data_IF_606587298614
#
_entry.id   IF_606587298614
#
_cell.length_a   1.000
_cell.length_b   1.000
_cell.length_c   1.000
_cell.angle_alpha   90.00
_cell.angle_beta   90.00
_cell.angle_gamma   90.00
#
_symmetry.space_group_name_H-M   'P 1'
#
loop_
_entity.id
_entity.type
_entity.pdbx_description
1 polymer ?
#
# COMPACT_ATOMS: atom_id res chain seq x y z
N UNK A 1 29.39 101.23 -8.25
CA UNK A 1 29.88 100.34 -7.03
C UNK A 1 29.09 99.22 -7.02
N UNK A 2 29.71 98.31 -7.66
CA UNK A 2 29.33 96.76 -7.57
C UNK A 2 29.84 95.90 -6.76
N UNK A 3 28.35 95.23 -5.80
CA UNK A 3 28.88 94.23 -5.12
C UNK A 3 27.38 93.18 -5.95
N UNK A 4 28.60 92.47 -6.14
CA UNK A 4 27.92 91.06 -6.20
C UNK A 4 28.12 89.89 -5.18
N UNK A 5 26.09 89.47 -4.64
CA UNK A 5 26.42 88.39 -3.87
C UNK A 5 26.14 86.98 -4.62
N UNK A 6 26.94 86.05 -3.78
CA UNK A 6 27.26 84.86 -4.58
C UNK A 6 26.78 83.94 -3.74
N UNK A 7 25.59 83.66 -3.79
CA UNK A 7 24.27 82.26 -3.84
C UNK A 7 24.76 81.16 -3.53
N UNK A 8 25.15 80.61 -2.48
CA UNK A 8 25.21 79.11 -1.83
C UNK A 8 24.08 78.36 -1.71
N UNK A 9 24.23 77.65 -2.85
CA UNK A 9 23.09 76.31 -2.57
C UNK A 9 23.99 74.84 -1.54
N UNK A 10 23.37 74.65 -0.36
CA UNK A 10 23.02 73.58 0.43
C UNK A 10 22.04 72.58 -0.11
N UNK A 11 22.59 72.04 -0.70
CA UNK A 11 21.84 70.60 -1.43
C UNK A 11 21.80 69.40 0.34
N UNK A 12 20.54 69.65 1.26
CA UNK A 12 20.12 68.58 1.98
C UNK A 12 20.22 66.78 1.32
N UNK A 13 20.34 66.01 1.87
CA UNK A 13 20.75 64.99 1.47
C UNK A 13 19.56 64.26 2.11
N UNK A 14 18.55 64.26 2.18
CA UNK A 14 17.66 63.29 3.65
C UNK A 14 17.63 61.99 3.15
N UNK A 15 18.37 61.38 3.83
CA UNK A 15 18.58 59.83 3.81
C UNK A 15 16.98 58.93 4.93
N UNK A 16 16.26 58.48 3.78
CA UNK A 16 15.31 58.08 4.21
C UNK A 16 15.44 55.90 5.06
N UNK A 17 14.65 56.08 6.37
CA UNK A 17 14.83 54.77 7.03
C UNK A 17 14.10 53.79 6.44
N UNK A 18 15.57 53.19 6.18
CA UNK A 18 14.38 51.63 5.82
C UNK A 18 13.59 51.23 6.88
N UNK A 19 12.90 50.66 7.11
CA UNK A 19 11.60 49.64 7.79
C UNK A 19 12.25 48.21 8.05
N UNK A 20 12.07 47.53 9.18
CA UNK A 20 12.51 46.42 9.59
C UNK A 20 11.92 45.28 8.75
N UNK A 21 12.12 44.51 7.74
CA UNK A 21 11.13 43.39 7.04
C UNK A 21 10.64 42.33 7.86
N UNK A 22 9.87 42.30 8.78
CA UNK A 22 9.13 41.07 9.41
C UNK A 22 8.99 40.14 8.39
N UNK A 23 10.19 39.15 8.59
CA UNK A 23 9.95 37.91 7.81
C UNK A 23 8.43 37.15 8.72
N UNK A 24 7.33 36.75 7.75
CA UNK A 24 6.54 36.07 7.98
C UNK A 24 6.81 34.43 7.73
N UNK A 25 6.44 33.95 9.05
CA UNK A 25 6.66 32.57 8.96
C UNK A 25 5.63 31.57 7.81
N UNK A 26 6.31 31.45 6.75
CA UNK A 26 6.00 30.39 5.79
C UNK A 26 5.89 28.97 6.18
N UNK A 27 5.11 28.96 7.07
CA UNK A 27 5.29 27.36 7.52
C UNK A 27 4.32 26.89 7.05
N UNK A 28 4.34 26.09 5.68
CA UNK A 28 3.13 25.28 5.36
C UNK A 28 3.08 24.16 6.17
N UNK A 29 2.04 23.70 6.58
CA UNK A 29 1.73 22.89 7.85
C UNK A 29 2.88 21.67 7.56
N UNK A 30 3.07 20.88 8.39
CA UNK A 30 4.37 19.82 8.04
C UNK A 30 3.48 18.72 7.31
N UNK A 31 4.35 18.09 6.04
CA UNK A 31 3.71 17.70 4.88
C UNK A 31 3.39 15.91 6.14
N UNK A 32 1.87 15.61 6.05
CA UNK A 32 2.16 14.43 6.79
C UNK A 32 2.87 13.41 6.50
N UNK A 33 3.32 12.45 6.94
CA UNK A 33 4.57 11.59 6.27
C UNK A 33 3.79 10.49 5.86
N UNK A 34 3.58 9.98 4.65
CA UNK A 34 3.87 9.07 3.90
C UNK A 34 3.06 7.84 4.78
N UNK A 35 2.13 7.57 5.20
CA UNK A 35 1.86 6.42 5.17
C UNK A 35 2.51 4.95 4.87
N UNK A 36 2.99 4.19 5.59
CA UNK A 36 3.71 3.07 5.18
C UNK A 36 3.15 1.94 4.42
N UNK A 37 4.28 1.56 3.57
CA UNK A 37 3.72 0.54 2.93
C UNK A 37 4.65 -1.18 3.45
N UNK A 38 3.67 -2.26 3.68
CA UNK A 38 4.40 -3.67 3.63
C UNK A 38 3.84 -4.53 3.27
N UNK A 39 5.19 -5.05 2.79
CA UNK A 39 5.02 -6.06 1.34
C UNK A 39 4.75 -7.50 2.04
N UNK A 40 4.32 -8.37 1.93
CA UNK A 40 3.81 -9.69 2.00
C UNK A 40 3.96 -10.39 0.88
N UNK A 41 4.99 -11.27 1.51
CA UNK A 41 5.57 -12.88 -0.07
C UNK A 41 4.62 -13.65 -0.05
N UNK A 42 4.12 -14.28 -0.90
CA UNK A 42 3.67 -15.67 -1.69
C UNK A 42 4.68 -16.69 -0.96
N UNK A 43 3.39 -17.99 -1.58
CA UNK A 43 4.13 -19.77 -1.12
C UNK A 43 5.92 -19.83 -1.87
N UNK A 44 6.82 -20.20 -1.17
CA UNK A 44 7.91 -20.70 -1.12
C UNK A 44 8.62 -19.35 -1.73
N UNK A 45 8.31 -18.28 -1.08
CA UNK A 45 8.85 -17.07 -1.24
C UNK A 45 9.82 -16.49 0.31
N UNK A 46 9.91 -14.93 0.22
CA UNK A 46 10.63 -14.88 1.33
C UNK A 46 10.62 -12.89 1.17
N UNK A 47 11.00 -12.35 1.82
CA UNK A 47 10.50 -10.92 2.21
C UNK A 47 12.13 -9.80 0.58
N UNK A 48 12.66 -11.03 0.95
CA UNK A 48 13.76 -10.39 -0.91
C UNK A 48 12.57 -10.81 -2.04
N UNK A 49 11.66 -11.76 -1.97
CA UNK A 49 11.16 -11.85 -3.56
C UNK A 49 10.03 -10.64 -3.20
N UNK A 50 9.88 -9.71 -2.52
CA UNK A 50 9.36 -8.47 -2.92
C UNK A 50 10.50 -7.34 -2.90
N UNK A 51 11.54 -7.40 -2.99
CA UNK A 51 12.42 -5.95 -2.60
C UNK A 51 12.31 -4.98 -3.91
N UNK A 52 11.86 -5.13 -4.84
CA UNK A 52 11.98 -4.64 -6.02
C UNK A 52 10.74 -3.64 -6.00
N UNK A 53 9.60 -4.01 -5.85
CA UNK A 53 8.67 -3.49 -5.40
C UNK A 53 8.62 -2.45 -3.94
N UNK A 54 9.50 -3.28 -3.02
CA UNK A 54 9.75 -2.08 -1.65
C UNK A 54 10.40 -1.37 -1.82
N UNK A 55 11.27 -1.35 -2.73
CA UNK A 55 12.09 -0.40 -3.06
C UNK A 55 11.74 1.02 -4.54
N UNK A 56 10.95 0.60 -4.92
CA UNK A 56 9.83 1.33 -5.66
C UNK A 56 8.96 2.03 -5.11
N UNK A 57 8.54 1.54 -3.86
CA UNK A 57 7.55 2.23 -3.29
C UNK A 57 8.35 3.26 -2.18
N UNK A 58 9.30 2.85 -1.66
CA UNK A 58 10.28 3.54 -1.01
C UNK A 58 10.46 5.30 -2.41
N UNK A 59 11.27 4.77 -3.26
CA UNK A 59 11.75 5.84 -4.23
C UNK A 59 10.06 6.33 -4.43
N UNK A 60 9.15 6.51 -4.61
CA UNK A 60 7.69 6.89 -4.60
C UNK A 60 7.30 7.88 -3.38
N UNK A 61 8.36 7.86 -2.42
CA UNK A 61 8.15 8.66 -1.04
C UNK A 61 7.00 7.86 -0.02
N UNK A 62 6.68 6.42 0.00
CA UNK A 62 6.08 5.79 0.85
C UNK A 62 7.40 5.06 1.74
N UNK A 63 7.52 4.88 3.24
CA UNK A 63 8.37 4.00 4.03
C UNK A 63 7.82 2.98 3.60
N UNK A 64 8.84 1.42 2.84
CA UNK A 64 8.23 0.33 2.48
C UNK A 64 9.33 -0.88 3.96
N UNK A 65 8.90 -1.48 4.05
CA UNK A 65 9.26 -2.79 4.63
C UNK A 65 8.05 -4.30 4.25
N UNK A 66 8.90 -5.14 4.13
CA UNK A 66 8.61 -6.36 3.64
C UNK A 66 9.14 -7.47 5.07
N UNK A 67 8.24 -8.52 5.24
CA UNK A 67 8.47 -9.13 6.38
C UNK A 67 8.71 -11.09 5.33
N UNK A 68 8.95 -11.58 6.21
CA UNK A 68 9.31 -12.88 6.17
C UNK A 68 8.41 -13.72 6.73
N UNK A 69 7.69 -14.36 6.26
CA UNK A 69 6.45 -15.52 6.59
C UNK A 69 6.79 -16.76 7.43
N UNK A 70 6.74 -16.85 8.41
CA UNK A 70 6.89 -18.07 9.05
C UNK A 70 7.07 -19.54 8.99
N UNK A 71 6.20 -19.37 8.00
CA UNK A 71 5.73 -20.70 6.86
C UNK A 71 4.77 -20.55 6.01
N UNK A 72 4.24 -21.46 5.50
CA UNK A 72 2.63 -22.03 4.58
C UNK A 72 1.84 -22.11 5.23
N UNK A 73 1.15 -21.75 6.19
CA UNK A 73 0.23 -21.61 7.23
C UNK A 73 -0.65 -20.20 7.18
N UNK A 74 -1.17 -19.84 6.28
CA UNK A 74 -2.10 -18.78 6.66
C UNK A 74 -2.40 -17.97 7.76
N UNK A 75 -2.90 -19.08 8.66
CA UNK A 75 -3.45 -18.23 10.12
C UNK A 75 -2.01 -18.03 10.73
N UNK A 76 -1.13 -18.82 10.73
CA UNK A 76 0.35 -18.58 11.17
C UNK A 76 0.48 -17.13 10.65
N UNK A 77 0.77 -17.04 9.78
CA UNK A 77 0.84 -16.05 8.57
C UNK A 77 0.50 -14.84 8.74
N UNK A 78 -1.06 -14.78 9.52
CA UNK A 78 -1.66 -14.02 9.51
C UNK A 78 -1.06 -13.40 11.22
N UNK A 79 -0.98 -13.86 11.56
CA UNK A 79 -0.28 -13.24 13.16
C UNK A 79 1.26 -13.05 13.06
N UNK A 80 1.59 -13.39 12.30
CA UNK A 80 3.25 -12.61 11.92
C UNK A 80 2.87 -11.34 11.42
N UNK A 81 1.92 -11.05 10.17
CA UNK A 81 1.64 -9.82 9.70
C UNK A 81 1.07 -8.98 10.85
N UNK A 82 0.15 -9.28 11.86
CA UNK A 82 -0.63 -8.22 12.36
C UNK A 82 0.92 -7.79 13.46
N UNK A 83 1.92 -8.83 13.90
CA UNK A 83 2.66 -8.33 14.56
C UNK A 83 3.77 -6.82 14.31
N UNK A 84 4.13 -7.55 13.30
CA UNK A 84 4.82 -6.58 12.06
C UNK A 84 4.15 -5.41 11.95
N UNK A 85 3.21 -5.33 11.62
CA UNK A 85 2.17 -3.69 11.67
C UNK A 85 2.17 -3.16 12.42
N UNK A 86 1.91 -3.73 13.69
CA UNK A 86 2.38 -2.75 14.92
C UNK A 86 3.58 -2.83 14.99
N UNK A 87 5.16 -3.17 14.63
CA UNK A 87 6.15 -2.53 15.01
C UNK A 87 6.25 -1.32 13.97
N UNK A 88 6.21 -1.42 12.33
CA UNK A 88 6.02 -0.58 11.54
C UNK A 88 4.74 0.44 12.28
N UNK A 89 4.22 0.39 12.19
CA UNK A 89 3.60 1.86 12.64
C UNK A 89 4.12 2.43 14.15
N UNK A 90 4.58 1.66 14.96
CA UNK A 90 5.43 2.26 16.80
C UNK A 90 6.80 2.91 15.89
N UNK A 91 7.10 2.11 14.92
CA UNK A 91 8.87 2.87 14.32
C UNK A 91 8.46 4.14 13.51
N UNK A 92 7.31 4.11 13.33
CA UNK A 92 6.46 5.60 12.18
C UNK A 92 5.71 6.05 12.28
N UNK A 93 5.29 6.14 13.19
CA UNK A 93 4.76 6.97 14.25
C UNK A 93 3.04 7.04 13.20
N UNK A 94 2.73 5.93 12.16
CA UNK A 94 1.95 6.78 11.28
C UNK A 94 0.93 5.86 12.34
N UNK A 95 -0.70 6.36 11.66
CA UNK A 95 -1.59 5.62 12.32
C UNK A 95 -2.26 4.74 11.82
N UNK A 96 -2.20 3.92 10.69
CA UNK A 96 -2.12 2.81 9.68
C UNK A 96 -0.99 2.91 8.80
N UNK A 97 -1.30 1.37 8.21
CA UNK A 97 -0.68 0.82 6.87
C UNK A 97 -1.05 1.03 5.68
N UNK A 98 -0.41 0.68 4.34
CA UNK A 98 -1.08 0.07 3.37
C UNK A 98 -0.38 -1.26 3.20
N UNK A 99 -1.22 -2.76 3.21
CA UNK A 99 -0.96 -3.83 2.99
C UNK A 99 -0.99 -4.42 1.67
N UNK A 100 0.10 -4.62 1.16
CA UNK A 100 0.31 -5.26 -0.56
C UNK A 100 0.93 -6.59 -0.45
N UNK A 101 -0.11 -7.69 -0.76
CA UNK A 101 0.11 -9.04 -0.29
C UNK A 101 0.28 -9.89 -2.05
N UNK A 102 1.41 -10.75 -1.89
CA UNK A 102 1.59 -11.35 -3.66
C UNK A 102 0.96 -12.87 -3.52
N UNK A 103 0.51 -13.42 -4.14
CA UNK A 103 -0.23 -14.57 -4.35
C UNK A 103 -0.64 -15.12 -3.06
N UNK A 104 -0.12 -16.55 -2.26
CA UNK A 104 -0.89 -16.94 -0.77
C UNK A 104 -0.28 -15.30 0.04
N UNK A 105 0.07 -14.52 0.13
CA UNK A 105 0.33 -13.65 1.22
C UNK A 105 -0.88 -12.48 1.19
N UNK A 106 -1.51 -12.87 -0.14
CA UNK A 106 -2.66 -12.02 -0.18
C UNK A 106 -3.89 -12.76 0.84
N UNK A 107 -4.46 -13.85 1.06
CA UNK A 107 -4.58 -14.50 1.66
C UNK A 107 -4.61 -13.95 3.38
N UNK A 108 -3.21 -14.40 3.64
CA UNK A 108 -2.38 -14.52 4.96
C UNK A 108 -3.05 -12.53 5.38
N UNK A 109 -2.89 -12.40 4.69
CA UNK A 109 -3.17 -10.50 4.50
C UNK A 109 -4.61 -9.85 5.27
N UNK A 110 -5.37 -10.84 4.17
CA UNK A 110 -6.71 -10.67 4.49
C UNK A 110 -7.43 -11.81 5.77
N UNK A 111 -6.98 -12.67 5.95
CA UNK A 111 -7.22 -13.05 7.20
C UNK A 111 -7.39 -12.50 8.41
N UNK A 112 -6.34 -11.78 8.54
CA UNK A 112 -5.37 -10.85 9.65
C UNK A 112 -6.68 -9.80 9.41
N UNK A 113 -7.18 -9.13 8.28
CA UNK A 113 -8.34 -8.10 8.48
C UNK A 113 -9.24 -8.59 8.95
N UNK A 114 -9.68 -9.92 8.56
CA UNK A 114 -11.01 -10.64 8.74
C UNK A 114 -11.48 -10.98 10.46
N UNK A 115 -10.11 -11.50 10.79
CA UNK A 115 -10.59 -12.35 11.92
C UNK A 115 -9.30 -11.86 12.64
N UNK A 116 -8.36 -10.66 12.87
CA UNK A 116 -7.73 -10.11 14.14
C UNK A 116 -7.74 -8.77 13.90
N UNK A 117 -8.85 -7.72 13.62
CA UNK A 117 -9.07 -6.58 13.96
C UNK A 117 -7.68 -5.79 13.06
N UNK A 118 -7.93 -6.22 11.86
CA UNK A 118 -6.69 -5.60 10.84
C UNK A 118 -7.35 -4.59 10.19
N UNK A 119 -8.55 -4.23 10.06
CA UNK A 119 -9.45 -3.12 9.61
C UNK A 119 -9.11 -1.78 10.26
N UNK A 120 -8.64 -1.86 11.59
CA UNK A 120 -8.24 -0.49 12.45
C UNK A 120 -7.11 0.36 11.82
N UNK A 121 -6.08 -0.33 11.40
CA UNK A 121 -4.36 -0.30 11.23
C UNK A 121 -4.45 -0.47 9.87
N UNK A 122 -5.08 -0.98 9.43
CA UNK A 122 -4.91 -1.24 7.61
C UNK A 122 -5.50 0.56 6.86
N UNK A 123 -5.31 0.95 6.07
CA UNK A 123 -5.73 1.69 4.94
C UNK A 123 -6.32 1.13 3.78
N UNK A 124 -5.25 0.66 3.51
CA UNK A 124 -5.42 -0.40 1.90
C UNK A 124 -5.08 -1.86 1.91
N UNK A 125 -6.05 -2.72 1.38
CA UNK A 125 -5.68 -4.07 0.90
C UNK A 125 -5.11 -3.75 -0.30
N UNK A 126 -3.90 -4.06 -1.12
CA UNK A 126 -3.50 -4.44 -2.28
C UNK A 126 -3.10 -6.02 -2.13
N UNK A 127 -3.82 -6.39 -2.95
CA UNK A 127 -3.17 -8.34 -3.29
C UNK A 127 -3.33 -8.42 -4.76
N UNK A 128 -2.33 -9.29 -5.38
CA UNK A 128 -2.02 -9.68 -7.15
C UNK A 128 -1.53 -10.86 -6.73
N UNK A 129 -2.47 -11.79 -8.01
CA UNK A 129 -1.28 -13.32 -7.61
C UNK A 129 -2.11 -14.06 -6.65
N UNK A 130 -3.20 -13.34 -6.16
CA UNK A 130 -3.90 -14.29 -5.21
C UNK A 130 -5.30 -14.74 -5.77
N UNK A 131 -5.68 -16.01 -5.62
CA UNK A 131 -6.74 -16.14 -6.16
C UNK A 131 -7.55 -16.69 -4.81
N UNK A 132 -8.20 -15.59 -4.51
CA UNK A 132 -8.95 -15.46 -2.98
C UNK A 132 -9.86 -16.27 -3.02
N UNK A 133 -10.63 -17.23 -3.70
CA UNK A 133 -11.23 -18.36 -3.53
C UNK A 133 -10.63 -19.88 -3.69
N UNK A 134 -9.53 -19.57 -4.26
CA UNK A 134 -8.50 -20.78 -3.87
C UNK A 134 -7.82 -21.27 -4.98
N UNK A 135 -7.45 -21.92 -5.14
CA UNK A 135 -6.18 -22.40 -6.39
C UNK A 135 -6.29 -24.19 -6.12
N UNK A 136 -7.18 -24.74 -7.24
CA UNK A 136 -7.29 -26.43 -6.88
C UNK A 136 -6.34 -27.49 -6.77
N UNK A 137 -4.91 -27.21 -7.58
CA UNK A 137 -3.95 -28.16 -7.44
C UNK A 137 -3.36 -27.79 -5.46
N UNK A 138 -3.42 -27.18 -4.85
CA UNK A 138 -3.28 -26.91 -3.37
C UNK A 138 -3.84 -27.98 -2.29
N UNK A 139 -4.97 -28.46 -3.34
CA UNK A 139 -5.51 -29.61 -2.66
C UNK A 139 -4.93 -30.73 -2.54
N UNK A 140 -3.71 -30.54 -3.10
CA UNK A 140 -2.74 -32.20 -2.80
C UNK A 140 -1.93 -31.97 -1.38
N UNK A 141 -1.71 -31.05 -0.85
CA UNK A 141 -0.80 -29.99 0.16
C UNK A 141 -1.22 -30.40 1.13
N UNK A 142 -0.19 -30.55 2.13
CA UNK A 142 -0.92 -30.54 4.08
C UNK A 142 -1.30 -29.04 4.26
N UNK A 143 -2.22 -29.19 4.77
CA UNK A 143 -2.92 -27.57 5.64
C UNK A 143 -1.71 -26.85 5.69
N UNK A 144 -0.63 -26.97 6.65
CA UNK A 144 0.20 -25.97 7.08
C UNK A 144 1.56 -25.61 6.09
N UNK A 145 1.31 -26.85 4.59
CA UNK A 145 2.21 -26.88 3.25
C UNK A 145 1.76 -25.61 2.75
N UNK A 146 0.68 -24.95 2.33
CA UNK A 146 0.09 -24.30 1.43
C UNK A 146 -1.16 -24.82 0.97
N UNK A 147 -1.73 -25.92 1.75
CA UNK A 147 -3.10 -26.71 1.79
C UNK A 147 -4.13 -25.84 1.87
N UNK A 148 -3.73 -24.89 2.56
CA UNK A 148 -5.13 -23.76 3.25
C UNK A 148 -5.84 -23.32 1.65
N UNK A 149 -4.60 -22.59 0.79
CA UNK A 149 -5.09 -22.27 -0.76
C UNK A 149 -6.43 -23.17 -1.36
N UNK A 150 -6.70 -24.26 -0.82
CA UNK A 150 -7.27 -25.32 -1.67
C UNK A 150 -8.48 -24.98 -1.86
N UNK A 151 -10.00 -24.69 -2.36
CA UNK A 151 -10.97 -23.80 -2.75
C UNK A 151 -11.95 -24.82 -1.37
N UNK A 152 -11.40 -26.19 -1.04
CA UNK A 152 -12.35 -26.89 -0.28
C UNK A 152 -11.73 -26.77 1.34
N UNK A 153 -10.62 -25.97 1.66
CA UNK A 153 -10.45 -25.86 3.13
C UNK A 153 -10.92 -25.88 4.09
N UNK A 154 -11.01 -25.83 4.90
CA UNK A 154 -11.82 -24.61 6.25
C UNK A 154 -11.41 -23.47 6.35
N UNK A 155 -9.92 -22.76 6.03
CA UNK A 155 -9.41 -21.78 6.20
C UNK A 155 -10.30 -21.19 5.05
N UNK A 156 -10.69 -21.51 3.62
CA UNK A 156 -10.91 -20.58 2.73
C UNK A 156 -12.52 -20.40 2.70
N UNK A 157 -12.93 -21.23 3.56
CA UNK A 157 -14.46 -21.41 3.66
C UNK A 157 -14.92 -20.59 4.91
N UNK A 158 -13.95 -20.36 6.10
CA UNK A 158 -13.92 -19.49 6.97
C UNK A 158 -13.96 -18.00 6.32
N UNK A 159 -12.46 -17.63 5.51
CA UNK A 159 -12.11 -16.42 5.15
C UNK A 159 -12.71 -16.16 4.13
N UNK A 160 -13.66 -16.55 3.10
CA UNK A 160 -14.91 -16.41 2.12
C UNK A 160 -16.08 -16.08 2.85
N UNK A 161 -16.43 -16.57 4.03
CA UNK A 161 -17.57 -15.98 4.84
C UNK A 161 -18.25 -14.95 5.10
N UNK A 162 -19.41 -14.36 4.86
CA UNK A 162 -19.90 -13.10 4.93
C UNK A 162 -19.08 -12.06 4.11
N UNK A 163 -19.02 -10.59 4.67
CA UNK A 163 -18.36 -9.90 3.43
C UNK A 163 -16.97 -10.22 3.01
N UNK A 164 -16.97 -9.88 2.12
CA UNK A 164 -15.38 -9.77 1.66
C UNK A 164 -14.39 -8.72 1.86
N UNK A 165 -15.00 -8.16 2.61
CA UNK A 165 -14.61 -6.29 2.39
C UNK A 165 -14.83 -5.68 3.46
N UNK A 166 -14.84 -6.09 4.34
CA UNK A 166 -15.11 -5.53 6.01
C UNK A 166 -14.53 -4.09 6.20
N UNK A 167 -14.82 -3.91 7.08
CA UNK A 167 -14.17 -2.08 7.90
C UNK A 167 -14.30 -1.00 5.81
N UNK A 168 -13.61 0.18 6.95
CA UNK A 168 -13.12 0.96 6.05
C UNK A 168 -11.52 0.97 5.39
N UNK A 169 -11.43 -0.36 4.89
CA UNK A 169 -10.22 -0.59 4.04
C UNK A 169 -10.63 -0.36 2.76
N UNK A 170 -9.85 0.10 2.14
CA UNK A 170 -9.94 0.13 0.24
C UNK A 170 -9.34 -1.14 -0.03
N UNK A 171 -10.37 -1.62 -0.80
CA UNK A 171 -9.65 -3.15 -1.18
C UNK A 171 -9.16 -2.88 -2.64
N UNK A 172 -7.98 -3.64 -3.44
CA UNK A 172 -7.76 -3.54 -4.72
C UNK A 172 -7.29 -5.12 -4.42
N UNK A 173 -7.88 -5.90 -5.93
CA UNK A 173 -7.51 -7.05 -6.27
C UNK A 173 -6.98 -6.96 -7.97
N UNK A 174 -6.04 -7.47 -8.23
CA UNK A 174 -5.17 -7.71 -9.37
C UNK A 174 -4.74 -9.29 -9.89
N UNK A 175 -4.71 -9.10 -11.16
CA UNK A 175 -3.74 -10.46 -11.94
C UNK A 175 -3.64 -10.36 -12.76
N UNK A 176 -2.54 -11.40 -13.61
CA UNK A 176 -2.20 -11.04 -14.91
C UNK A 176 -3.47 -12.06 -15.55
N UNK A 177 -3.16 -11.73 -17.03
CA UNK A 177 -4.04 -12.59 -17.51
C UNK A 177 -3.75 -13.86 -17.98
N UNK A 178 -2.55 -13.93 -17.53
CA UNK A 178 -1.73 -15.29 -17.74
C UNK A 178 -2.14 -16.25 -16.43
N UNK A 179 -2.97 -15.62 -15.34
CA UNK A 179 -3.42 -16.93 -14.38
C UNK A 179 -5.05 -17.00 -14.42
N UNK A 180 -4.41 -18.33 -13.85
CA UNK A 180 -5.81 -19.42 -14.31
C UNK A 180 -6.22 -20.08 -12.69
N UNK A 181 -7.47 -20.35 -12.31
CA UNK A 181 -8.77 -20.01 -12.65
C UNK A 181 -9.18 -17.64 -12.25
N UNK A 182 -10.19 -17.64 -12.64
CA UNK A 182 -10.80 -16.59 -12.28
C UNK A 182 -11.22 -16.39 -10.91
N UNK A 183 -10.27 -16.70 -9.99
CA UNK A 183 -10.79 -16.35 -8.59
C UNK A 183 -10.38 -15.21 -7.74
N UNK A 184 -9.93 -14.02 -8.02
CA UNK A 184 -9.58 -12.65 -7.50
C UNK A 184 -10.46 -11.93 -7.58
N UNK A 185 -11.49 -11.90 -8.00
CA UNK A 185 -12.37 -11.06 -7.24
C UNK A 185 -12.65 -10.91 -6.27
N UNK A 186 -13.35 -9.71 -5.48
CA UNK A 186 -14.19 -9.48 -4.18
C UNK A 186 -15.29 -8.86 -4.74
N UNK A 187 -16.44 -9.36 -3.53
CA UNK A 187 -17.35 -8.30 -3.72
C UNK A 187 -17.60 -7.35 -2.47
N UNK A 188 -18.37 -6.83 -2.24
CA UNK A 188 -18.68 -5.43 -1.31
C UNK A 188 -17.83 -4.11 -2.04
N UNK A 189 -17.70 -4.07 -3.37
CA UNK A 189 -16.91 -2.63 -3.78
C UNK A 189 -15.36 -2.52 -4.48
N UNK A 190 -14.87 -3.79 -3.97
CA UNK A 190 -13.23 -3.96 -4.38
C UNK A 190 -13.02 -3.45 -5.57
N UNK A 191 -11.79 -2.57 -5.67
CA UNK A 191 -11.23 -2.36 -7.43
C UNK A 191 -10.64 -3.94 -7.91
N UNK A 192 -10.99 -3.91 -8.88
CA UNK A 192 -10.30 -5.17 -9.82
C UNK A 192 -9.77 -4.79 -10.77
N UNK A 193 -8.25 -5.00 -11.12
CA UNK A 193 -7.45 -5.09 -12.29
C UNK A 193 -6.82 -5.91 -12.78
N UNK A 194 -6.37 -5.90 -14.19
CA UNK A 194 -6.50 -7.58 -15.02
C UNK A 194 -5.44 -6.70 -15.66
N UNK A 195 -3.39 -6.98 -15.60
CA UNK A 195 -2.76 -6.83 -16.47
C UNK A 195 -2.29 -8.13 -17.05
N UNK A 196 -1.73 -7.97 -18.85
CA UNK A 196 -1.77 -8.29 -19.42
C UNK A 196 -0.02 -8.94 -19.60
N UNK A 197 -0.18 -10.47 -19.99
CA UNK A 197 1.22 -10.92 -19.81
C UNK A 197 2.07 -11.05 -19.14
N UNK A 198 2.10 -10.54 -17.71
CA UNK A 198 2.64 -10.91 -16.87
C UNK A 198 3.00 -12.66 -15.94
N UNK A 199 4.34 -12.78 -16.24
CA UNK A 199 4.21 -14.84 -15.47
C UNK A 199 4.00 -14.27 -14.19
N UNK A 200 3.47 -14.99 -13.28
CA UNK A 200 3.03 -15.12 -12.06
C UNK A 200 3.84 -14.96 -11.03
N UNK A 201 5.25 -15.38 -11.36
CA UNK A 201 6.46 -15.23 -10.53
C UNK A 201 7.28 -13.89 -10.64
N UNK A 202 7.05 -13.21 -11.91
CA UNK A 202 7.25 -11.70 -11.82
C UNK A 202 6.56 -11.02 -11.72
N UNK A 203 5.31 -11.15 -11.42
CA UNK A 203 4.56 -10.15 -10.69
C UNK A 203 4.91 -8.95 -9.49
N UNK A 204 5.78 -9.35 -8.42
CA UNK A 204 6.54 -8.88 -7.56
C UNK A 204 7.58 -7.56 -8.31
N UNK A 205 8.15 -8.17 -9.63
CA UNK A 205 9.43 -7.09 -9.73
C UNK A 205 8.46 -6.53 -11.39
N UNK A 206 6.90 -6.82 -11.83
CA UNK A 206 6.77 -6.10 -12.73
C UNK A 206 6.47 -4.57 -12.66
N UNK A 207 6.71 -3.46 -13.11
CA UNK A 207 6.07 -2.16 -13.25
C UNK A 207 4.55 -2.27 -13.78
N UNK A 208 4.17 -2.43 -14.03
CA UNK A 208 3.47 -2.68 -15.02
C UNK A 208 2.28 -2.74 -13.34
N UNK A 209 2.75 -4.19 -12.44
CA UNK A 209 1.77 -4.19 -11.11
C UNK A 209 1.90 -3.23 -9.65
N UNK A 210 3.34 -2.87 -10.08
CA UNK A 210 3.49 -1.70 -9.05
C UNK A 210 2.92 0.08 -9.58
N UNK A 211 2.51 -0.06 -10.87
CA UNK A 211 2.10 1.12 -10.93
C UNK A 211 0.94 0.96 -10.88
N UNK A 212 0.03 0.04 -11.01
CA UNK A 212 -1.56 0.07 -10.09
C UNK A 212 -1.30 -0.42 -8.60
N UNK A 213 -0.40 -0.97 -7.80
CA UNK A 213 -0.47 -0.75 -6.68
C UNK A 213 -0.49 0.59 -6.19
N UNK A 214 0.72 1.32 -6.81
CA UNK A 214 0.93 2.69 -5.94
C UNK A 214 -0.44 3.71 -6.57
N UNK A 215 -1.28 2.63 -7.44
CA UNK A 215 -2.73 3.82 -7.17
C UNK A 215 -3.28 3.76 -6.53
N UNK A 216 -3.92 2.23 -6.31
CA UNK A 216 -4.78 2.18 -4.94
C UNK A 216 -3.65 2.54 -3.48
N UNK A 217 -2.72 2.72 -3.40
CA UNK A 217 -2.03 3.14 -2.06
C UNK A 217 -2.49 5.08 -2.04
N UNK A 218 -2.46 5.10 -3.31
CA UNK A 218 -3.06 6.49 -3.45
C UNK A 218 -4.55 7.27 -3.23
N UNK A 219 -4.93 6.30 -3.15
CA UNK A 219 -6.94 5.88 -3.05
C UNK A 219 -7.37 6.43 -4.44
N UNK A 220 -7.15 5.39 -5.43
CA UNK A 220 -7.16 5.56 -7.00
C UNK A 220 -7.27 4.17 -7.64
N UNK A 221 -8.64 3.55 -7.53
CA UNK A 221 -9.01 2.02 -8.41
C UNK A 221 -7.80 2.23 -9.81
N UNK A 222 -6.94 1.26 -9.82
CA UNK A 222 -6.46 1.32 -10.87
C UNK A 222 -7.28 0.46 -12.04
N UNK A 223 -7.93 -0.40 -11.97
CA UNK A 223 -9.21 -0.52 -13.21
C UNK A 223 -10.44 -0.13 -12.72
N UNK A 224 -11.44 -1.02 -12.26
CA UNK A 224 -13.30 -0.60 -12.32
C UNK A 224 -13.41 -1.36 -10.55
N UNK A 225 -14.10 -1.41 -10.09
CA UNK A 225 -15.37 -1.44 -9.05
C UNK A 225 -15.91 -2.65 -9.10
N UNK A 226 -16.22 -3.74 -8.39
CA UNK A 226 -16.73 -4.68 -8.45
C UNK A 226 -18.40 -4.62 -8.23
N UNK A 227 -19.23 -4.36 -8.96
CA UNK A 227 -21.11 -3.98 -8.67
C UNK A 227 -21.68 -5.11 -8.21
N UNK A 228 -21.28 -6.69 -8.57
CA UNK A 228 -22.38 -7.39 -8.15
C UNK A 228 -21.17 -8.40 -7.45
N UNK A 229 -22.33 -9.36 -6.28
CA UNK A 229 -21.45 -10.13 -5.68
C UNK A 229 -20.69 -11.55 -6.71
N UNK A 230 -19.51 -11.98 -6.52
CA UNK A 230 -19.06 -13.17 -7.05
C UNK A 230 -20.08 -14.03 -6.65
N UNK A 231 -20.93 -14.66 -7.26
CA UNK A 231 -21.59 -16.18 -7.09
C UNK A 231 -20.77 -17.11 -7.53
#
# INVERSE_FOLDING_TARGET
>A
MLRATLTLVLLLVLGSPAAPATASPSGAPPRQAAEPVILVHGWHSSAQGMAVMRDRFTAAGHPAFALDLPGEDNVVNARAISRFVDDVLSRTGAARAHLVGHSMGGLSTRHFLKRMGGTDRVRTYVSFGTGQYGYLPACLLAEDQGGQMCPFSAFLADLNAGDDTPGDVAYTTMRSTLDTPDTYRLDGGACFHEIPDVPHAEEPDSPEFFAAALSAVRGVCPGRHVELPIR
#
